data_IF_640167324906
#
_entry.id   IF_640167324906
#
_cell.length_a   1.000
_cell.length_b   1.000
_cell.length_c   1.000
_cell.angle_alpha   90.00
_cell.angle_beta   90.00
_cell.angle_gamma   90.00
#
_symmetry.space_group_name_H-M   'P 1'
#
loop_
_entity.id
_entity.type
_entity.pdbx_description
1 polymer ?
#
# COMPACT_ATOMS: atom_id res chain seq x y z
N UNK A 1 -12.20 3.58 -11.11
CA UNK A 1 -11.33 2.33 -10.87
C UNK A 1 -11.56 0.81 -11.23
N UNK A 2 -10.85 0.93 -12.40
CA UNK A 2 -11.10 -0.98 -13.24
C UNK A 2 -9.74 -1.55 -12.88
N UNK A 3 -9.06 -1.02 -12.12
CA UNK A 3 -7.86 -1.73 -11.80
C UNK A 3 -7.85 -3.58 -11.06
N UNK A 4 -8.70 -3.62 -10.34
CA UNK A 4 -9.05 -4.30 -9.60
C UNK A 4 -9.47 -5.33 -10.49
N UNK A 5 -10.45 -5.08 -11.40
CA UNK A 5 -11.02 -5.84 -12.47
C UNK A 5 -10.02 -6.23 -13.55
N UNK A 6 -9.35 -5.11 -13.99
CA UNK A 6 -8.06 -6.08 -15.06
C UNK A 6 -7.22 -6.94 -14.16
N UNK A 7 -6.42 -6.92 -13.10
CA UNK A 7 -5.48 -7.31 -12.29
C UNK A 7 -6.79 -8.92 -12.17
N UNK A 8 -7.46 -8.75 -11.60
CA UNK A 8 -8.23 -10.16 -12.15
C UNK A 8 -8.55 -11.21 -13.18
N UNK A 9 -8.65 -9.81 -14.17
CA UNK A 9 -8.86 -10.17 -15.51
C UNK A 9 -7.41 -11.68 -16.03
N UNK A 10 -6.31 -10.28 -15.31
CA UNK A 10 -4.81 -11.23 -15.78
C UNK A 10 -4.81 -12.22 -15.32
N UNK A 11 -5.58 -13.18 -13.69
CA UNK A 11 -4.99 -13.85 -13.26
C UNK A 11 -4.84 -14.05 -12.07
N UNK A 12 -4.77 -12.33 -11.23
CA UNK A 12 -4.21 -12.07 -9.73
C UNK A 12 -5.32 -12.64 -8.82
N UNK A 13 -4.93 -12.73 -7.84
CA UNK A 13 -5.86 -12.82 -6.56
C UNK A 13 -5.98 -11.61 -6.09
N UNK A 14 -6.53 -10.89 -5.97
CA UNK A 14 -6.40 -10.04 -5.35
C UNK A 14 -6.79 -9.66 -3.66
N UNK A 15 -5.75 -9.48 -2.29
CA UNK A 15 -5.77 -9.83 -1.45
C UNK A 15 -6.34 -8.25 -0.44
N UNK A 16 -6.33 -7.26 -1.04
CA UNK A 16 -6.80 -6.08 -0.39
C UNK A 16 -6.62 -5.06 -1.67
N UNK A 17 -8.18 -4.49 -1.67
CA UNK A 17 -8.21 -3.24 -2.33
C UNK A 17 -8.79 -2.33 -1.79
N UNK A 18 -7.82 -0.90 -1.25
CA UNK A 18 -8.27 0.12 -0.46
C UNK A 18 -7.64 -0.04 0.46
N UNK A 19 -7.03 1.28 1.55
CA UNK A 19 -6.51 1.28 2.60
C UNK A 19 -6.92 2.57 3.66
N UNK A 20 -6.81 2.14 4.89
CA UNK A 20 -7.09 2.99 6.10
C UNK A 20 -5.51 4.20 5.82
N UNK A 21 -4.92 4.42 4.92
CA UNK A 21 -3.93 4.71 4.78
C UNK A 21 -3.84 6.29 4.00
N UNK A 22 -3.50 7.38 4.09
CA UNK A 22 -3.61 8.50 3.52
C UNK A 22 -1.94 9.17 3.80
N UNK A 23 -1.52 9.94 2.42
CA UNK A 23 -1.95 9.61 1.18
C UNK A 23 -1.60 7.90 0.43
N UNK A 24 -2.58 7.48 -0.15
CA UNK A 24 -2.99 6.12 -0.25
C UNK A 24 -4.53 5.49 -0.56
N UNK A 25 -4.92 6.03 -0.31
CA UNK A 25 -6.20 5.18 0.06
C UNK A 25 -6.71 4.02 -0.83
N UNK A 26 -6.36 4.49 -1.89
CA UNK A 26 -6.84 3.42 -3.07
C UNK A 26 -5.60 2.45 -3.48
N UNK A 27 -5.30 1.81 -2.73
CA UNK A 27 -4.33 0.98 -2.62
C UNK A 27 -4.34 -0.45 -3.02
N UNK A 28 -3.68 -0.91 -3.77
CA UNK A 28 -4.16 -2.33 -4.11
C UNK A 28 -3.08 -3.31 -4.14
N UNK A 29 -2.64 -4.40 -3.47
CA UNK A 29 -2.13 -5.57 -3.45
C UNK A 29 -3.12 -7.12 -3.59
N UNK A 30 -2.07 -7.58 -4.31
CA UNK A 30 -2.93 -8.82 -4.86
C UNK A 30 -1.67 -10.12 -5.48
N UNK A 31 -1.44 -11.12 -5.52
CA UNK A 31 -0.40 -12.45 -6.20
C UNK A 31 -1.33 -12.97 -7.24
N UNK A 32 -0.34 -13.22 -8.05
CA UNK A 32 -0.26 -14.13 -9.59
C UNK A 32 -0.34 -15.90 -9.04
N UNK A 33 -0.59 -17.12 -9.24
CA UNK A 33 -0.63 -18.28 -8.70
C UNK A 33 0.36 -18.86 -8.46
N UNK A 34 1.76 -18.36 -9.16
CA UNK A 34 2.82 -18.35 -8.63
C UNK A 34 3.96 -17.63 -7.63
N UNK A 35 2.61 -16.67 -6.86
CA UNK A 35 3.10 -16.09 -5.74
C UNK A 35 3.89 -14.12 -6.39
N UNK A 36 4.24 -14.21 -7.34
CA UNK A 36 4.06 -12.91 -8.08
C UNK A 36 3.21 -11.58 -7.57
N UNK A 37 3.68 -10.90 -6.54
CA UNK A 37 2.67 -9.72 -5.93
C UNK A 37 2.76 -8.53 -7.12
N UNK A 38 1.43 -8.16 -7.49
CA UNK A 38 0.83 -7.26 -8.02
C UNK A 38 0.61 -6.27 -7.35
N UNK A 39 0.97 -5.13 -7.55
CA UNK A 39 0.53 -3.80 -6.55
C UNK A 39 0.29 -2.68 -7.48
N UNK A 40 -1.18 -2.32 -6.91
CA UNK A 40 -2.08 -0.77 -7.49
C UNK A 40 -1.58 -0.05 -6.94
N UNK A 41 -0.97 0.98 -7.47
CA UNK A 41 -0.18 2.11 -6.70
C UNK A 41 -1.38 3.31 -7.03
N UNK A 42 -2.11 3.98 -6.29
CA UNK A 42 -2.99 5.36 -6.51
C UNK A 42 -2.01 6.20 -7.11
N UNK A 43 -2.52 7.08 -7.96
CA UNK A 43 -2.17 8.17 -8.74
C UNK A 43 -1.63 9.32 -8.10
N UNK A 44 -1.97 9.36 -6.51
CA UNK A 44 -1.34 10.72 -5.68
C UNK A 44 0.05 10.43 -5.63
N UNK A 45 0.35 9.28 -5.57
CA UNK A 45 2.36 8.61 -5.72
C UNK A 45 3.23 9.38 -6.44
N UNK A 46 2.35 10.65 -7.54
CA UNK A 46 3.18 11.52 -8.30
C UNK A 46 3.26 12.68 -7.20
N UNK A 47 2.35 12.91 -6.73
CA UNK A 47 2.51 13.77 -5.69
C UNK A 47 2.80 14.19 -4.51
N UNK A 48 2.85 13.42 -4.32
CA UNK A 48 2.92 12.85 -2.55
C UNK A 48 4.02 11.85 -2.39
N UNK A 49 5.24 12.18 -1.84
CA UNK A 49 6.74 11.56 -2.07
C UNK A 49 6.64 10.38 -0.94
N UNK A 50 5.83 10.65 0.12
CA UNK A 50 5.61 9.01 0.66
C UNK A 50 3.66 8.90 0.38
N UNK A 51 3.55 7.60 0.21
CA UNK A 51 2.28 6.69 0.73
C UNK A 51 2.31 5.52 1.38
N UNK A 52 1.28 4.79 1.05
CA UNK A 52 1.39 3.33 1.68
C UNK A 52 1.73 2.79 0.98
N UNK A 53 2.44 2.81 -0.66
CA UNK A 53 3.58 2.17 -1.20
C UNK A 53 4.50 2.01 -0.47
N UNK A 54 5.42 3.36 -0.09
CA UNK A 54 6.54 3.47 0.79
C UNK A 54 6.75 2.20 2.17
N UNK A 55 5.26 2.05 2.54
CA UNK A 55 5.35 1.31 3.67
C UNK A 55 5.11 -0.33 3.26
N UNK A 56 4.79 -0.81 2.07
CA UNK A 56 4.31 -1.62 1.86
C UNK A 56 5.28 -2.57 0.60
N UNK A 57 6.01 -1.65 -0.03
CA UNK A 57 6.87 -1.88 -1.12
C UNK A 57 7.91 -3.01 -0.50
N UNK A 58 8.79 -2.58 0.50
CA UNK A 58 10.13 -2.86 1.24
C UNK A 58 9.78 -4.39 2.12
N UNK A 59 8.23 -4.68 2.65
CA UNK A 59 7.60 -5.82 3.02
C UNK A 59 7.50 -6.69 1.49
N UNK A 60 7.01 -6.33 0.50
CA UNK A 60 6.99 -7.51 -0.70
C UNK A 60 8.23 -7.94 -1.19
N UNK A 61 9.26 -6.61 -1.07
CA UNK A 61 10.46 -6.66 -1.61
C UNK A 61 11.32 -7.68 -0.45
N UNK A 62 11.15 -7.72 0.53
CA UNK A 62 11.71 -8.93 1.27
C UNK A 62 10.98 -10.10 1.53
N UNK A 63 9.69 -10.19 0.73
CA UNK A 63 9.31 -12.18 0.51
C UNK A 63 7.85 -12.06 1.28
N UNK A 64 7.57 -11.01 2.14
CA UNK A 64 6.42 -11.17 2.58
C UNK A 64 4.91 -10.77 2.23
N UNK A 65 4.58 -12.01 2.69
CA UNK A 65 3.02 -11.67 1.52
C UNK A 65 1.88 -10.67 2.78
N UNK A 66 1.67 -9.86 2.19
CA UNK A 66 1.02 -8.74 2.69
C UNK A 66 -0.46 -9.31 2.74
N UNK A 67 -0.91 -9.60 3.68
CA UNK A 67 -2.34 -9.65 3.86
C UNK A 67 -3.71 -8.21 3.90
N UNK A 68 -5.04 -8.13 3.59
CA UNK A 68 -6.07 -7.91 4.14
C UNK A 68 -5.62 -7.08 5.74
N UNK A 69 -5.26 -8.04 6.44
CA UNK A 69 -5.15 -7.83 8.01
C UNK A 69 -3.85 -6.81 7.97
N UNK A 70 -2.93 -6.53 7.31
CA UNK A 70 -1.66 -6.02 7.71
C UNK A 70 -1.95 -4.91 6.99
N UNK A 71 -2.93 -4.57 6.09
CA UNK A 71 -3.53 -3.51 5.60
C UNK A 71 -4.38 -2.13 6.31
N UNK A 72 -5.44 -3.67 7.26
CA UNK A 72 -6.62 -2.66 7.83
C UNK A 72 -5.19 -2.60 9.50
N UNK A 73 -3.94 -3.16 9.57
CA UNK A 73 -3.34 -2.42 10.82
C UNK A 73 -2.81 -1.24 10.70
N UNK A 74 -2.68 -0.90 9.79
CA UNK A 74 -2.26 0.51 8.85
C UNK A 74 -2.98 1.45 9.68
N UNK A 75 -4.20 1.31 9.31
CA UNK A 75 -5.51 2.46 9.91
C UNK A 75 -4.71 3.40 10.88
N UNK A 76 -4.45 2.80 12.27
CA UNK A 76 -3.14 3.57 13.07
C UNK A 76 -2.36 3.96 12.95
N UNK A 77 -2.14 5.19 12.56
CA UNK A 77 -0.78 6.10 12.05
C UNK A 77 -0.12 5.89 10.44
N UNK A 78 -1.69 5.59 9.69
CA UNK A 78 -1.49 5.43 8.37
C UNK A 78 -1.68 7.11 7.88
N UNK A 79 -1.62 8.25 8.75
CA UNK A 79 -1.94 9.87 8.19
C UNK A 79 -0.33 10.49 7.95
N UNK A 80 -0.13 10.57 7.11
CA UNK A 80 0.94 11.32 6.66
C UNK A 80 0.42 12.79 7.28
N UNK A 81 1.46 13.47 7.54
CA UNK A 81 1.04 14.85 8.41
C UNK A 81 1.31 16.14 7.47
N UNK A 82 2.33 15.70 6.43
CA UNK A 82 3.01 16.41 5.04
C UNK A 82 3.81 18.17 6.10
N UNK A 83 4.47 17.27 6.47
CA UNK A 83 5.31 18.30 7.33
C UNK A 83 6.05 18.91 6.65
N UNK A 84 6.59 20.46 7.21
CA UNK A 84 7.29 21.60 6.21
C UNK A 84 8.72 20.61 5.67
N UNK A 85 9.34 19.87 7.05
CA UNK A 85 10.41 19.25 6.65
C UNK A 85 9.96 17.63 7.23
N UNK A 86 10.62 17.04 6.15
CA UNK A 86 10.27 15.47 6.22
C UNK A 86 11.38 14.86 6.89
N UNK A 87 10.55 13.59 7.72
CA UNK A 87 11.36 12.90 8.75
C UNK A 87 11.20 11.63 8.57
N UNK A 88 10.79 11.16 7.61
CA UNK A 88 10.47 9.95 7.04
C UNK A 88 11.18 9.19 7.07
N UNK A 89 12.11 7.52 7.05
CA UNK A 89 10.92 7.12 7.92
C UNK A 89 10.67 7.15 9.73
N UNK A 90 11.64 8.19 10.37
CA UNK A 90 11.58 8.15 11.77
C UNK A 90 10.27 8.49 12.31
N UNK A 91 9.70 9.65 11.71
CA UNK A 91 8.03 9.87 11.88
C UNK A 91 7.16 8.73 12.09
N UNK A 92 6.01 9.23 12.55
CA UNK A 92 5.10 8.24 13.29
C UNK A 92 3.87 7.89 11.97
N UNK A 93 4.55 8.17 11.15
CA UNK A 93 3.60 7.55 9.77
C UNK A 93 4.25 6.35 9.24
N UNK A 94 2.73 5.15 9.40
CA UNK A 94 2.87 3.80 9.49
C UNK A 94 3.87 3.07 10.32
N UNK A 95 3.58 3.40 11.55
CA UNK A 95 4.11 2.81 12.57
C UNK A 95 2.93 2.77 13.84
N UNK A 96 1.48 2.40 13.31
CA UNK A 96 0.83 2.21 14.15
C UNK A 96 0.92 0.65 14.94
N UNK A 97 0.63 1.07 16.56
CA UNK A 97 0.87 -0.59 16.84
C UNK A 97 -0.61 -1.13 16.67
#
# INVERSE_FOLDING_TARGET
DITPLAARAAGARIEAYGSAVLPGAMFMVGYFDDGVPVLGVPACGIHHPRTIFDLILPRVLTGETITNKDIARLGHGGMCLDCPECRYPVCPFGKGN
#
